data_IF_044134228314
#
_entry.id   IF_044134228314
#
_cell.length_a   1.000
_cell.length_b   1.000
_cell.length_c   1.000
_cell.angle_alpha   90.00
_cell.angle_beta   90.00
_cell.angle_gamma   90.00
#
_symmetry.space_group_name_H-M   'P 1'
#
loop_
_entity.id
_entity.type
_entity.pdbx_description
1 polymer ?
#
# COMPACT_ATOMS: atom_id res chain seq x y z
N UNK A 1 -21.80 3.37 -20.84
CA UNK A 1 -20.70 2.12 -21.85
C UNK A 1 -20.57 0.44 -21.28
N UNK A 2 -20.36 -0.25 -21.80
CA UNK A 2 -20.41 -1.72 -21.77
C UNK A 2 -18.94 -1.86 -20.74
N UNK A 3 -19.12 -2.94 -20.51
CA UNK A 3 -18.54 -3.43 -19.89
C UNK A 3 -17.99 -5.07 -20.69
N UNK A 4 -16.38 -4.43 -21.53
CA UNK A 4 -15.55 -5.66 -21.44
C UNK A 4 -15.42 -6.95 -20.96
N UNK A 5 -16.26 -7.94 -21.12
CA UNK A 5 -16.12 -9.16 -20.49
C UNK A 5 -14.97 -9.75 -21.08
N UNK A 6 -14.90 -8.97 -22.28
CA UNK A 6 -13.61 -10.48 -22.57
C UNK A 6 -11.96 -9.94 -21.78
N UNK A 7 -11.77 -8.92 -21.16
CA UNK A 7 -11.06 -8.57 -20.39
C UNK A 7 -10.85 -9.20 -19.15
N UNK A 8 -10.20 -9.68 -18.95
CA UNK A 8 -10.05 -10.63 -17.64
C UNK A 8 -9.88 -9.37 -16.64
N UNK A 9 -10.44 -9.71 -14.93
CA UNK A 9 -9.49 -9.19 -14.08
C UNK A 9 -8.24 -9.50 -13.65
N UNK A 10 -7.41 -8.61 -13.74
CA UNK A 10 -5.92 -9.30 -13.45
C UNK A 10 -5.44 -8.74 -11.81
N UNK A 11 -5.94 -9.76 -10.46
CA UNK A 11 -5.56 -9.09 -9.70
C UNK A 11 -3.81 -8.42 -9.49
N UNK A 12 -3.86 -7.38 -8.90
CA UNK A 12 -2.31 -6.63 -8.70
C UNK A 12 -1.55 -7.02 -7.37
N UNK A 13 -0.31 -6.95 -7.46
CA UNK A 13 0.03 -7.53 -6.05
C UNK A 13 0.68 -6.03 -5.22
N UNK A 14 -0.11 -5.81 -3.80
CA UNK A 14 -0.08 -4.19 -4.15
C UNK A 14 0.79 -4.21 -2.36
N UNK A 15 1.69 -3.37 -2.15
CA UNK A 15 2.09 -3.20 -1.08
C UNK A 15 1.83 -1.59 -0.94
N UNK A 16 1.62 -1.90 0.74
CA UNK A 16 0.35 -0.77 1.70
C UNK A 16 1.61 -0.49 2.58
N UNK A 17 1.66 1.04 2.36
CA UNK A 17 2.66 1.82 3.27
C UNK A 17 1.97 2.67 4.13
N UNK A 18 2.07 2.80 5.55
CA UNK A 18 1.89 3.61 6.36
C UNK A 18 2.74 4.52 6.68
N UNK A 19 2.26 5.50 6.24
CA UNK A 19 3.44 6.70 6.75
C UNK A 19 2.62 7.58 8.07
N UNK A 20 3.35 7.44 9.36
CA UNK A 20 3.33 7.41 10.44
C UNK A 20 4.57 8.88 11.03
N UNK A 21 4.12 9.85 12.09
CA UNK A 21 4.70 10.69 12.63
C UNK A 21 4.53 10.40 14.30
N UNK A 22 4.12 9.76 14.42
CA UNK A 22 4.02 9.66 15.83
C UNK A 22 4.75 8.31 16.14
N UNK A 23 4.92 8.15 17.16
CA UNK A 23 5.97 7.17 17.48
C UNK A 23 4.98 5.45 18.28
N UNK A 24 3.34 5.98 18.21
CA UNK A 24 2.67 4.91 18.06
C UNK A 24 2.19 3.86 16.92
N UNK A 25 3.11 3.34 16.44
CA UNK A 25 2.09 2.59 15.20
C UNK A 25 1.20 1.61 15.63
N UNK A 26 1.12 1.42 16.64
CA UNK A 26 0.03 0.09 17.39
C UNK A 26 -1.32 0.21 16.68
N UNK A 27 -1.92 1.39 16.57
CA UNK A 27 -3.13 1.34 15.74
C UNK A 27 -2.58 1.92 14.52
N UNK A 28 -3.14 1.01 13.43
CA UNK A 28 -2.93 1.17 12.11
C UNK A 28 -4.13 0.98 11.13
N UNK A 29 -5.12 1.92 11.75
CA UNK A 29 -6.37 1.83 11.05
C UNK A 29 -6.64 2.18 9.73
N UNK A 30 -5.67 3.71 9.42
CA UNK A 30 -5.50 3.76 7.55
C UNK A 30 -5.40 2.39 6.81
N UNK A 31 -4.27 1.52 7.53
CA UNK A 31 -3.79 0.29 6.94
C UNK A 31 -4.61 -0.31 7.08
N UNK A 32 -5.57 -0.75 7.99
CA UNK A 32 -5.95 -1.76 7.89
C UNK A 32 -7.11 -1.44 7.30
N UNK A 33 -7.82 -0.68 6.46
CA UNK A 33 -8.85 0.03 5.59
C UNK A 33 -8.67 -0.24 4.51
N UNK A 34 -7.15 0.16 3.85
CA UNK A 34 -6.75 -0.18 2.80
C UNK A 34 -6.17 -1.39 2.60
N UNK A 35 -5.97 -2.36 3.47
CA UNK A 35 -6.05 -3.99 3.25
C UNK A 35 -7.24 -4.64 3.21
N UNK A 36 -7.81 -4.06 3.67
CA UNK A 36 -9.54 -4.80 3.73
C UNK A 36 -9.89 -4.11 2.07
N UNK A 37 -9.33 -2.88 1.57
CA UNK A 37 -10.39 -2.68 0.33
C UNK A 37 -9.59 -3.34 -0.48
N UNK A 38 -8.28 -3.13 -0.67
CA UNK A 38 -7.67 -3.94 -2.09
C UNK A 38 -7.62 -5.96 -1.65
N UNK A 39 -7.92 -5.96 -0.83
CA UNK A 39 -8.29 -7.49 -0.48
C UNK A 39 -9.84 -7.87 -1.22
N UNK A 40 -10.46 -6.94 -0.90
CA UNK A 40 -12.51 -7.17 -1.01
C UNK A 40 -12.12 -6.69 -2.83
N UNK A 41 -11.06 -5.96 -3.14
CA UNK A 41 -11.42 -5.43 -4.27
C UNK A 41 -11.09 -7.00 -5.48
N UNK A 42 -10.31 -7.60 -4.70
CA UNK A 42 -9.88 -8.74 -5.59
C UNK A 42 -7.92 -8.87 -5.84
N UNK A 43 -7.56 -8.21 -5.05
CA UNK A 43 -6.33 -7.39 -5.23
C UNK A 43 -5.11 -8.15 -4.37
N UNK A 44 -3.92 -8.51 -4.14
CA UNK A 44 -3.00 -9.29 -3.09
C UNK A 44 -2.11 -8.25 -2.47
N UNK A 45 -2.54 -8.79 -1.26
CA UNK A 45 -1.53 -7.75 -0.06
C UNK A 45 -0.05 -8.14 -0.28
N UNK A 46 0.56 -7.63 -1.20
CA UNK A 46 2.25 -8.31 -1.42
C UNK A 46 3.19 -7.75 -0.18
N UNK A 47 2.91 -6.60 0.19
CA UNK A 47 3.48 -6.26 1.44
C UNK A 47 2.66 -5.11 2.18
N UNK A 48 3.09 -4.88 3.38
CA UNK A 48 2.88 -4.10 4.37
C UNK A 48 3.75 -3.24 5.26
N UNK A 49 4.13 -1.97 5.43
CA UNK A 49 4.90 -1.46 6.05
C UNK A 49 4.44 -0.34 6.99
N UNK A 50 4.49 -0.04 8.41
CA UNK A 50 4.61 1.46 8.75
C UNK A 50 5.91 2.06 9.27
N UNK A 51 6.24 3.46 8.43
CA UNK A 51 7.28 3.75 8.33
C UNK A 51 7.14 5.46 9.14
N UNK A 52 7.81 5.78 9.79
CA UNK A 52 8.17 6.78 10.50
C UNK A 52 7.92 8.30 8.98
N UNK A 53 7.58 9.51 9.45
CA UNK A 53 7.68 10.48 8.39
C UNK A 53 8.79 10.76 8.53
N UNK A 54 9.83 10.28 7.78
CA UNK A 54 11.29 10.81 7.66
C UNK A 54 11.90 10.34 6.28
N UNK A 55 11.97 11.09 5.60
CA UNK A 55 12.13 11.89 4.20
C UNK A 55 13.21 10.51 3.92
N UNK A 56 14.27 10.52 4.39
CA UNK A 56 15.07 9.26 3.86
C UNK A 56 14.82 7.55 4.18
N UNK A 57 13.96 7.68 5.28
CA UNK A 57 13.24 6.16 5.69
C UNK A 57 12.47 5.60 4.45
N UNK A 58 11.81 6.74 4.33
CA UNK A 58 10.81 6.82 3.56
C UNK A 58 11.04 6.33 1.77
N UNK A 59 12.33 7.32 1.73
CA UNK A 59 13.10 6.37 0.36
C UNK A 59 13.42 5.59 -0.20
N UNK A 60 14.39 4.88 1.16
CA UNK A 60 14.60 4.21 1.17
C UNK A 60 13.79 3.00 1.19
N UNK A 61 12.40 2.78 1.36
CA UNK A 61 11.31 1.70 1.93
C UNK A 61 11.03 1.49 0.46
N UNK A 62 10.38 2.77 0.00
CA UNK A 62 9.96 3.25 -1.42
C UNK A 62 10.94 2.20 -2.46
N UNK A 63 12.45 2.32 -2.60
CA UNK A 63 13.49 1.60 -3.47
C UNK A 63 13.45 0.54 -3.04
N UNK A 64 13.29 0.16 -2.14
CA UNK A 64 13.10 -1.85 -1.69
C UNK A 64 11.82 -2.26 -2.79
N UNK A 65 10.89 -1.20 -2.44
CA UNK A 65 9.58 -1.67 -3.23
C UNK A 65 9.79 -1.60 -4.62
N UNK A 66 9.84 -0.45 -5.20
CA UNK A 66 10.19 -0.25 -6.58
C UNK A 66 11.25 -1.47 -7.08
N UNK A 67 12.25 -1.99 -6.81
CA UNK A 67 12.86 -3.13 -7.42
C UNK A 67 12.32 -4.46 -7.29
N UNK A 68 11.42 -4.45 -6.40
CA UNK A 68 10.76 -6.12 -6.20
C UNK A 68 9.70 -6.02 -7.26
N UNK A 69 10.47 -7.30 -8.08
CA UNK A 69 9.48 -7.57 -9.28
C UNK A 69 8.50 -7.85 -8.84
N UNK A 70 7.88 -8.62 -7.65
CA UNK A 70 6.86 -9.10 -6.68
C UNK A 70 5.50 -7.83 -6.60
N UNK A 71 5.97 -6.66 -6.53
CA UNK A 71 5.14 -5.65 -6.30
C UNK A 71 4.93 -4.86 -7.41
N UNK A 72 3.15 -4.72 -8.03
CA UNK A 72 2.72 -4.43 -9.01
C UNK A 72 2.39 -3.07 -8.55
N UNK A 73 2.09 -2.53 -7.78
CA UNK A 73 1.74 -1.02 -7.06
C UNK A 73 2.05 -0.75 -5.56
N UNK A 74 2.57 0.23 -5.45
CA UNK A 74 2.54 0.91 -4.23
C UNK A 74 1.62 1.95 -3.18
N UNK A 75 0.91 1.64 -2.42
CA UNK A 75 -0.44 2.76 -1.97
C UNK A 75 0.16 3.05 -0.46
N UNK A 76 0.26 4.69 -0.48
CA UNK A 76 0.98 5.04 0.63
C UNK A 76 -0.24 5.73 1.87
N UNK A 77 -0.32 5.77 2.35
CA UNK A 77 -1.70 6.28 3.23
C UNK A 77 -0.78 6.54 4.79
N UNK A 78 -2.07 7.83 5.11
CA UNK A 78 -1.45 8.56 6.41
C UNK A 78 -0.91 9.48 6.73
N UNK A 79 -0.10 9.45 7.86
CA UNK A 79 0.64 10.67 8.00
C UNK A 79 0.84 12.02 7.80
N UNK A 80 0.29 12.79 7.05
CA UNK A 80 -0.19 13.43 6.20
C UNK A 80 -0.61 15.44 7.59
N UNK A 81 -0.99 14.09 8.49
CA UNK A 81 -1.65 15.15 9.63
C UNK A 81 -2.95 16.68 9.00
N UNK A 82 -3.09 15.83 7.54
CA UNK A 82 -3.97 17.17 6.72
C UNK A 82 -5.74 16.72 7.41
#
# INVERSE_FOLDING_TARGET
MPIDESISFVPLHIAALTVSDTREAATDTSGDTLVARLTAAGHVLAARAIVKDEVPLLVAHLNAWIDDPAIDVIITTGGTGV
#
